data_IF_427089473327
#
_entry.id   IF_427089473327
#
_cell.length_a   1.000
_cell.length_b   1.000
_cell.length_c   1.000
_cell.angle_alpha   90.00
_cell.angle_beta   90.00
_cell.angle_gamma   90.00
#
_symmetry.space_group_name_H-M   'P 1'
#
loop_
_entity.id
_entity.type
_entity.pdbx_description
1 polymer ?
#
# COMPACT_ATOMS: atom_id res chain seq x y z
N UNK A 1 3.32 -7.71 0.85
CA UNK A 1 2.27 -6.47 1.97
C UNK A 1 0.54 -6.10 1.43
N UNK A 2 0.53 -6.35 0.21
CA UNK A 2 -1.07 -6.14 -0.05
C UNK A 2 -1.92 -6.98 0.53
N UNK A 3 -1.63 -8.34 0.85
CA UNK A 3 -2.81 -9.23 2.33
C UNK A 3 -2.31 -9.28 3.30
N UNK A 4 -1.77 -8.04 3.76
CA UNK A 4 -1.80 -7.68 4.97
C UNK A 4 -2.88 -7.61 5.96
N UNK A 5 -3.36 -7.80 7.27
CA UNK A 5 -4.14 -6.86 7.70
C UNK A 5 -3.52 -5.83 7.84
N UNK A 6 -4.91 -4.55 8.53
CA UNK A 6 -4.21 -2.76 9.03
C UNK A 6 -3.19 -3.29 9.80
N UNK A 7 -3.37 -4.20 11.50
CA UNK A 7 -2.63 -4.34 12.43
C UNK A 7 -0.89 -4.83 12.09
N UNK A 8 -1.50 -6.01 11.48
CA UNK A 8 0.20 -6.61 10.66
C UNK A 8 1.14 -5.63 10.23
N UNK A 9 0.54 -4.33 8.92
CA UNK A 9 1.08 -3.45 8.56
C UNK A 9 1.56 -2.41 9.32
N UNK A 10 1.21 -2.37 10.45
CA UNK A 10 1.55 -1.29 11.38
C UNK A 10 2.39 -1.75 12.05
N UNK A 11 2.49 -2.92 12.63
CA UNK A 11 3.29 -3.69 13.69
C UNK A 11 4.70 -3.73 12.53
N UNK A 12 4.31 -4.34 11.16
CA UNK A 12 5.41 -4.06 10.52
C UNK A 12 6.66 -2.84 9.96
N UNK A 13 5.59 -2.12 10.04
CA UNK A 13 6.23 -0.90 9.67
C UNK A 13 7.43 -0.29 10.76
N UNK A 14 6.95 -0.25 12.09
CA UNK A 14 7.75 -0.32 13.08
C UNK A 14 9.12 -1.12 13.23
N UNK A 15 9.52 -2.29 13.17
CA UNK A 15 10.33 -3.21 12.65
C UNK A 15 10.83 -2.53 11.43
N UNK A 16 10.38 -2.16 10.33
CA UNK A 16 11.32 -2.27 9.60
C UNK A 16 12.15 -0.71 9.69
N UNK A 17 10.98 0.18 10.39
CA UNK A 17 12.03 1.38 10.77
C UNK A 17 13.33 1.27 11.97
N UNK A 18 13.24 0.67 12.98
CA UNK A 18 14.11 -0.44 13.53
C UNK A 18 15.29 -0.97 12.83
N UNK A 19 14.35 -1.33 12.00
CA UNK A 19 15.73 -2.69 11.12
C UNK A 19 16.48 -1.25 10.23
N UNK A 20 15.97 -0.36 9.52
CA UNK A 20 17.04 1.17 8.84
C UNK A 20 17.60 1.35 9.58
N UNK A 21 17.51 1.56 10.82
CA UNK A 21 18.39 2.46 11.87
C UNK A 21 19.36 1.67 12.48
N UNK A 22 19.49 0.27 12.53
CA UNK A 22 20.44 -0.80 12.85
C UNK A 22 21.36 -0.73 11.85
N UNK A 23 20.99 -0.81 10.62
CA UNK A 23 21.79 -0.50 9.55
C UNK A 23 22.10 0.36 9.00
N UNK A 24 21.90 1.18 9.67
CA UNK A 24 22.60 2.80 8.83
C UNK A 24 22.12 3.56 8.14
N UNK A 25 21.11 2.99 7.76
CA UNK A 25 20.33 4.07 6.73
C UNK A 25 20.41 5.29 6.64
N UNK A 26 20.81 5.69 6.06
CA UNK A 26 20.48 7.30 5.72
C UNK A 26 19.47 8.23 6.36
N UNK A 27 19.78 9.12 7.03
CA UNK A 27 18.54 9.62 8.28
C UNK A 27 17.29 10.22 7.74
N UNK A 28 17.75 10.68 5.99
CA UNK A 28 17.05 11.28 5.88
C UNK A 28 15.89 10.39 4.58
N UNK A 29 16.36 9.53 4.45
CA UNK A 29 15.44 7.73 3.82
C UNK A 29 14.82 7.17 4.66
N UNK A 30 15.78 7.24 6.21
CA UNK A 30 14.65 6.63 7.69
C UNK A 30 13.13 7.96 7.31
N UNK A 31 13.48 8.95 7.67
CA UNK A 31 12.52 10.00 7.82
C UNK A 31 11.55 9.97 6.72
N UNK A 32 11.67 10.16 5.38
CA UNK A 32 10.94 9.82 4.15
C UNK A 32 9.80 8.35 4.21
N UNK A 33 10.29 7.43 4.40
CA UNK A 33 9.64 6.12 5.19
C UNK A 33 9.12 6.35 6.19
N UNK A 34 9.30 6.45 6.86
CA UNK A 34 8.73 7.21 8.41
C UNK A 34 7.45 8.23 8.24
N UNK A 35 7.77 9.13 7.07
CA UNK A 35 6.55 10.62 6.89
C UNK A 35 5.29 9.78 5.85
N UNK A 36 5.72 8.97 4.68
CA UNK A 36 5.31 7.88 3.99
C UNK A 36 4.39 7.32 4.91
N UNK A 37 4.48 6.41 5.82
CA UNK A 37 3.42 5.36 6.58
C UNK A 37 2.84 6.12 7.65
N UNK A 38 3.30 7.47 7.92
CA UNK A 38 2.39 8.18 8.36
C UNK A 38 1.01 8.46 8.17
N UNK A 39 1.14 9.23 6.65
CA UNK A 39 0.54 9.80 6.00
C UNK A 39 -0.34 8.45 5.59
N UNK A 40 -0.18 7.43 5.46
CA UNK A 40 -0.81 6.27 4.69
C UNK A 40 -1.92 5.92 6.21
N UNK A 41 -1.23 5.88 7.80
CA UNK A 41 -2.42 5.86 8.50
C UNK A 41 -3.37 7.09 9.14
N UNK A 42 -3.11 8.22 8.70
CA UNK A 42 -3.71 9.38 8.61
C UNK A 42 -4.60 9.80 7.54
N UNK A 43 -4.68 8.92 6.58
CA UNK A 43 -5.47 9.02 5.05
C UNK A 43 -7.01 8.81 5.66
N UNK A 44 -8.09 9.17 5.33
CA UNK A 44 -9.12 9.67 5.43
C UNK A 44 -9.73 8.08 5.50
N UNK A 45 -9.30 7.03 4.50
CA UNK A 45 -9.81 6.30 4.37
C UNK A 45 -9.62 4.84 5.11
N UNK A 46 -8.28 5.45 5.84
CA UNK A 46 -7.96 4.22 7.46
C UNK A 46 -8.62 4.37 8.29
N UNK A 47 -9.67 5.90 8.26
CA UNK A 47 -11.02 5.45 9.58
C UNK A 47 -12.01 5.24 8.89
N UNK A 48 -12.50 4.75 7.55
CA UNK A 48 -14.00 4.78 7.46
C UNK A 48 -14.16 2.96 7.83
N UNK A 49 -15.85 2.50 7.64
CA UNK A 49 -15.74 1.88 7.94
C UNK A 49 -15.85 0.25 7.11
N UNK A 50 -15.76 0.84 5.75
CA UNK A 50 -15.57 -0.07 4.35
C UNK A 50 -13.91 -0.51 4.34
N UNK A 51 -14.31 -2.04 4.35
CA UNK A 51 -12.56 -2.62 4.70
C UNK A 51 -12.40 -2.39 2.92
N UNK A 52 -12.87 -2.21 2.29
CA UNK A 52 -12.00 -1.93 0.69
C UNK A 52 -11.57 -0.99 0.69
N UNK A 53 -11.64 0.59 1.37
CA UNK A 53 -10.32 1.25 1.39
C UNK A 53 -9.52 1.52 2.03
N UNK A 54 -9.28 0.48 3.09
CA UNK A 54 -8.03 0.54 3.81
C UNK A 54 -6.91 -0.64 2.80
N UNK A 55 -7.67 -1.94 2.44
CA UNK A 55 -7.34 -2.58 1.53
C UNK A 55 -6.52 -1.69 0.23
N UNK A 56 -7.15 -0.91 0.04
CA UNK A 56 -7.26 0.33 -1.35
C UNK A 56 -5.43 0.78 -0.92
N UNK A 57 -5.44 1.42 0.56
CA UNK A 57 -3.93 2.02 1.08
C UNK A 57 -3.56 0.77 0.66
N UNK A 58 -3.32 -0.38 1.90
CA UNK A 58 -2.50 -1.48 2.05
C UNK A 58 -1.73 -1.52 0.06
N UNK A 59 -2.50 -2.28 -0.68
CA UNK A 59 -2.10 -1.84 -2.49
C UNK A 59 -1.16 -0.97 -2.37
N UNK A 60 -1.82 0.15 -2.39
CA UNK A 60 -0.81 1.59 -3.03
C UNK A 60 0.36 1.07 -2.10
N UNK A 61 0.29 1.09 -0.85
CA UNK A 61 1.62 1.16 -0.35
C UNK A 61 2.23 0.09 -0.51
N UNK A 62 2.59 -1.06 -1.02
CA UNK A 62 2.62 -2.12 -0.91
C UNK A 62 3.30 -2.17 -2.65
N UNK A 63 2.93 -1.22 -3.42
CA UNK A 63 3.38 -1.22 -4.68
C UNK A 63 4.46 0.03 -4.49
N UNK A 64 3.78 0.83 -4.43
CA UNK A 64 4.63 2.19 -4.76
C UNK A 64 6.21 1.79 -3.73
N UNK A 65 5.75 1.00 -2.65
CA UNK A 65 7.53 0.69 -2.18
C UNK A 65 7.76 -0.35 -2.95
N UNK A 66 7.66 -1.42 -3.26
CA UNK A 66 7.98 -2.66 -3.97
C UNK A 66 9.07 -1.52 -5.38
N UNK A 67 7.79 -0.66 -5.89
CA UNK A 67 8.98 0.51 -7.36
C UNK A 67 9.92 1.16 -6.54
N UNK A 68 9.89 1.63 -5.33
CA UNK A 68 10.55 1.96 -4.85
C UNK A 68 12.15 1.62 -4.30
N UNK A 69 11.87 0.61 -3.84
CA UNK A 69 12.68 -0.86 -3.92
C UNK A 69 13.10 -0.93 -4.86
N UNK A 70 13.01 -1.12 -5.85
CA UNK A 70 13.34 -1.35 -7.22
C UNK A 70 14.63 -0.25 -7.95
N UNK A 71 14.23 0.63 -7.51
CA UNK A 71 14.84 2.11 -7.98
C UNK A 71 15.84 2.70 -7.42
N UNK A 72 15.71 2.31 -6.09
CA UNK A 72 16.89 2.94 -4.98
C UNK A 72 18.56 2.60 -5.27
N UNK A 73 19.13 3.88 -5.36
CA UNK A 73 20.52 3.01 -5.74
C UNK A 73 20.32 3.46 -7.55
N UNK A 74 19.78 3.86 -8.03
CA UNK A 74 19.64 3.54 -9.30
C UNK A 74 19.29 5.62 -9.67
N UNK A 75 19.69 5.85 -11.25
CA UNK A 75 19.01 7.57 -11.73
C UNK A 75 17.09 7.47 -11.48
N UNK A 76 16.93 6.69 -11.54
CA UNK A 76 14.92 6.28 -11.43
C UNK A 76 14.86 6.67 -10.44
N UNK A 77 15.72 6.53 -9.07
CA UNK A 77 15.03 6.65 -8.05
C UNK A 77 13.79 7.81 -7.29
N UNK A 78 13.24 7.79 -6.93
CA UNK A 78 12.22 8.74 -7.04
C UNK A 78 11.70 9.02 -5.04
N UNK A 79 11.13 10.32 -4.90
CA UNK A 79 10.37 10.11 -3.19
C UNK A 79 8.78 9.36 -3.49
N UNK A 80 8.84 8.53 -2.17
CA UNK A 80 7.70 8.09 -1.60
C UNK A 80 6.30 9.29 -1.49
N UNK A 81 7.26 10.44 -1.24
CA UNK A 81 6.62 11.49 -0.56
C UNK A 81 6.31 12.59 -1.90
N UNK A 82 5.17 13.52 -2.16
CA UNK A 82 4.09 13.05 -1.35
C UNK A 82 2.74 12.03 -1.65
N UNK A 83 2.26 11.61 -1.11
CA UNK A 83 1.37 10.06 -1.57
C UNK A 83 0.26 11.20 -2.26
N UNK A 84 -0.01 10.35 -3.39
CA UNK A 84 -0.99 10.40 -4.64
C UNK A 84 -2.36 9.76 -4.03
N UNK A 85 -3.34 11.06 -3.98
CA UNK A 85 -4.52 10.30 -3.85
C UNK A 85 -5.10 9.47 -5.07
N UNK A 86 -4.70 10.24 -6.40
CA UNK A 86 -5.11 9.97 -7.43
C UNK A 86 -4.92 8.62 -7.85
N UNK A 87 -3.13 7.89 -7.52
CA UNK A 87 -2.99 6.69 -7.52
C UNK A 87 -3.89 5.68 -6.67
N UNK A 88 -4.14 6.07 -5.63
CA UNK A 88 -4.82 5.46 -4.39
C UNK A 88 -6.14 5.43 -4.98
N UNK A 89 -6.98 5.92 -5.44
CA UNK A 89 -8.43 6.28 -5.84
C UNK A 89 -8.17 5.07 -7.24
N UNK A 90 -7.83 5.45 -8.54
CA UNK A 90 -7.06 4.03 -9.05
C UNK A 90 -7.09 2.46 -8.86
N UNK A 91 -5.87 2.16 -7.54
CA UNK A 91 -6.01 1.19 -7.07
C UNK A 91 -7.72 0.44 -6.46
N UNK A 92 -7.85 1.21 -5.87
CA UNK A 92 -9.25 1.11 -5.66
C UNK A 92 -10.33 0.54 -6.21
N UNK A 93 -10.65 1.76 -7.33
CA UNK A 93 -11.22 1.09 -8.29
C UNK A 93 -10.71 -0.11 -9.20
N UNK A 94 -9.76 -0.32 -9.38
CA UNK A 94 -9.27 -1.39 -9.71
C UNK A 94 -9.75 -2.94 -8.80
N UNK A 95 -9.94 -2.61 -7.41
CA UNK A 95 -10.01 -3.49 -6.36
C UNK A 95 -11.14 -3.73 -6.78
N UNK A 96 -12.11 -2.83 -6.84
CA UNK A 96 -13.48 -2.86 -7.42
C UNK A 96 -13.73 -3.70 -8.15
N UNK A 97 -13.55 -3.10 -8.97
CA UNK A 97 -13.72 -4.13 -10.68
C UNK A 97 -13.11 -5.37 -10.46
N UNK A 98 -11.72 -5.70 -9.97
CA UNK A 98 -11.91 -7.19 -10.13
C UNK A 98 -12.43 -7.93 -8.94
N UNK A 99 -13.41 -7.71 -8.23
CA UNK A 99 -14.35 -8.19 -7.33
C UNK A 99 -15.27 -8.45 -8.24
N UNK A 100 -15.83 -7.37 -8.74
CA UNK A 100 -17.25 -7.31 -9.90
C UNK A 100 -16.87 -8.47 -10.82
N UNK A 101 -15.47 -8.46 -11.48
CA UNK A 101 -15.61 -9.31 -12.69
C UNK A 101 -15.49 -10.93 -11.52
N UNK A 102 -14.77 -10.93 -10.84
CA UNK A 102 -15.02 -12.60 -9.88
C UNK A 102 -16.33 -13.09 -9.45
N UNK A 103 -16.83 -12.00 -9.22
CA UNK A 103 -18.66 -12.43 -8.69
C UNK A 103 -19.33 -12.95 -10.12
N UNK A 104 -19.13 -12.12 -11.33
CA UNK A 104 -19.74 -12.23 -12.53
C UNK A 104 -19.10 -14.09 -12.97
N UNK A 105 -17.95 -14.40 -12.94
CA UNK A 105 -17.22 -15.49 -13.21
C UNK A 105 -17.94 -16.58 -12.34
N UNK A 106 -18.10 -16.22 -11.13
CA UNK A 106 -18.20 -17.63 -10.32
C UNK A 106 -20.27 -17.78 -10.64
N UNK A 107 -21.12 -16.51 -10.92
CA UNK A 107 -22.23 -16.93 -11.29
C UNK A 107 -22.83 -17.40 -12.74
N UNK A 108 -21.36 -17.23 -13.24
CA UNK A 108 -21.63 -17.56 -15.20
C UNK A 108 -21.01 -19.24 -14.54
N UNK A 109 -20.28 -19.62 -13.57
CA UNK A 109 -20.21 -21.01 -13.42
C UNK A 109 -21.08 -21.56 -12.62
N UNK A 110 -21.68 -21.37 -11.90
CA UNK A 110 -22.78 -21.74 -11.45
C UNK A 110 -24.02 -22.15 -12.09
N UNK A 111 -24.41 -21.14 -13.05
CA UNK A 111 -25.27 -21.39 -14.21
C UNK A 111 -25.27 -22.76 -15.40
N UNK A 112 -23.86 -23.13 -15.29
CA UNK A 112 -23.39 -24.24 -16.21
C UNK A 112 -23.34 -25.75 -15.72
N UNK A 113 -23.78 -25.65 -14.10
CA UNK A 113 -23.91 -27.19 -13.51
C UNK A 113 -25.50 -27.42 -13.72
#
# INVERSE_FOLDING_TARGET
DEDLSWEEFSKANIRMLQDMERHSWEKARIDMVQSFWIEIKSHHWCHNINDSNKHALLVFQGRVRQQWHTCIGTPTAFSLMPISDQRIIEYHDKIIDNAKSLEITKLQQVHLI
#
